data_IF_155700145904
#
_entry.id   IF_155700145904
#
_cell.length_a   1.000
_cell.length_b   1.000
_cell.length_c   1.000
_cell.angle_alpha   90.00
_cell.angle_beta   90.00
_cell.angle_gamma   90.00
#
_symmetry.space_group_name_H-M   'P 1'
#
loop_
_entity.id
_entity.type
_entity.pdbx_description
1 polymer ?
#
# COMPACT_ATOMS: atom_id res chain seq x y z
N UNK A 1 -9.33 20.13 13.28
CA UNK A 1 -7.99 19.88 12.91
C UNK A 1 -8.32 18.69 11.61
N UNK A 2 -7.31 19.01 11.18
CA UNK A 2 -6.45 17.86 9.99
C UNK A 2 -5.43 17.27 10.33
N UNK A 3 -5.92 15.90 10.28
CA UNK A 3 -4.83 15.06 10.86
C UNK A 3 -4.28 14.56 9.31
N UNK A 4 -3.27 14.68 9.33
CA UNK A 4 -2.38 14.11 8.02
C UNK A 4 -1.97 12.95 7.94
N UNK A 5 -1.68 11.93 7.09
CA UNK A 5 -1.06 10.73 7.16
C UNK A 5 0.44 10.86 7.06
N UNK A 6 1.37 10.08 7.75
CA UNK A 6 2.72 10.19 7.52
C UNK A 6 3.42 9.38 6.73
N UNK A 7 3.92 9.66 5.52
CA UNK A 7 4.57 8.66 4.70
C UNK A 7 5.98 8.62 5.70
N UNK A 8 6.07 6.91 5.82
CA UNK A 8 7.14 6.49 6.44
C UNK A 8 8.04 5.96 5.17
N UNK A 9 8.07 5.56 4.65
CA UNK A 9 8.83 4.75 3.41
C UNK A 9 8.32 4.35 2.16
N UNK A 10 8.60 4.43 1.03
CA UNK A 10 8.31 3.61 -0.10
C UNK A 10 9.35 2.37 -0.78
N UNK A 11 8.71 1.25 -0.82
CA UNK A 11 9.61 0.36 -1.13
C UNK A 11 9.08 0.12 -3.23
N UNK A 12 9.74 -0.46 -3.76
CA UNK A 12 9.89 -0.86 -5.09
C UNK A 12 9.35 -2.33 -5.00
N UNK A 13 8.20 -2.60 -6.15
CA UNK A 13 7.74 -3.86 -6.00
C UNK A 13 7.73 -4.36 -7.29
N UNK A 14 8.33 -5.62 -8.21
CA UNK A 14 8.64 -5.79 -9.02
C UNK A 14 8.23 -6.88 -9.40
N UNK A 15 7.27 -6.68 -10.80
CA UNK A 15 6.21 -8.00 -10.84
C UNK A 15 6.93 -8.22 -12.66
N UNK A 16 6.83 -9.20 -12.80
CA UNK A 16 6.88 -9.39 -14.24
C UNK A 16 7.40 -8.63 -15.07
N UNK A 17 8.50 -7.93 -15.20
CA UNK A 17 9.35 -7.38 -15.28
C UNK A 17 8.94 -5.77 -15.42
N UNK A 18 8.00 -5.38 -14.76
CA UNK A 18 7.09 -4.03 -14.32
C UNK A 18 7.44 -4.00 -12.62
N UNK A 19 7.97 -2.57 -12.80
CA UNK A 19 8.07 -1.82 -11.42
C UNK A 19 6.99 -1.12 -10.62
N UNK A 20 6.52 -1.76 -9.90
CA UNK A 20 5.34 -0.35 -8.62
C UNK A 20 5.97 -0.23 -7.69
N UNK A 21 5.79 1.09 -7.25
CA UNK A 21 5.84 1.85 -5.88
C UNK A 21 5.06 1.30 -5.10
N UNK A 22 5.42 1.01 -3.29
CA UNK A 22 4.52 0.67 -2.43
C UNK A 22 4.98 1.79 -1.56
N UNK A 23 4.32 2.88 -0.81
CA UNK A 23 4.26 3.93 -0.23
C UNK A 23 3.60 3.12 1.17
N UNK A 24 4.36 3.19 2.17
CA UNK A 24 3.86 3.17 3.49
C UNK A 24 3.53 4.65 4.33
N UNK A 25 2.32 4.11 4.90
CA UNK A 25 2.27 5.28 5.52
C UNK A 25 1.72 5.06 7.00
N UNK A 26 1.38 5.74 7.95
CA UNK A 26 1.01 6.20 9.24
C UNK A 26 -0.52 6.79 9.62
N UNK A 27 -1.20 6.61 9.93
CA UNK A 27 -2.30 7.65 10.46
C UNK A 27 -2.57 7.54 11.33
N UNK A 28 -2.14 8.62 12.54
CA UNK A 28 -2.41 8.68 13.55
C UNK A 28 -4.43 9.19 13.85
N UNK A 29 -4.63 8.15 13.76
CA UNK A 29 -6.00 8.24 13.94
C UNK A 29 -6.55 7.98 15.28
N UNK A 30 -6.32 7.00 16.09
CA UNK A 30 -6.36 6.79 17.35
C UNK A 30 -4.91 6.99 18.35
N UNK A 31 -5.32 7.36 19.02
CA UNK A 31 -3.77 6.76 20.18
C UNK A 31 -3.28 6.11 21.04
N UNK A 32 -4.34 5.17 20.63
CA UNK A 32 -4.26 3.74 21.21
C UNK A 32 -4.03 2.74 19.94
N UNK A 33 -4.09 2.96 18.59
CA UNK A 33 -3.80 2.15 17.36
C UNK A 33 -3.23 3.18 15.99
N UNK A 34 -1.96 3.04 15.76
CA UNK A 34 -1.63 3.76 14.95
C UNK A 34 -2.00 2.19 13.55
N UNK A 35 -2.97 3.38 12.84
CA UNK A 35 -3.46 2.57 11.40
C UNK A 35 -2.30 2.30 10.28
N UNK A 36 -1.27 1.28 10.17
CA UNK A 36 -0.33 1.61 8.93
C UNK A 36 -1.04 1.21 7.56
N UNK A 37 -0.74 2.04 6.83
CA UNK A 37 -0.91 1.01 4.98
C UNK A 37 -0.05 1.17 4.19
N UNK A 38 -0.54 0.36 3.16
CA UNK A 38 0.14 0.26 2.07
C UNK A 38 -0.32 0.82 0.97
N UNK A 39 -0.07 1.49 0.13
CA UNK A 39 -0.70 2.25 -1.49
C UNK A 39 0.15 1.99 -2.12
N UNK A 40 -0.40 1.46 -3.65
CA UNK A 40 0.12 1.68 -4.93
C UNK A 40 -0.81 1.57 -6.00
N UNK A 41 -0.18 2.96 -6.78
CA UNK A 41 -1.35 2.66 -7.86
C UNK A 41 -1.17 2.49 -8.80
N UNK A 42 -1.58 1.55 -9.64
CA UNK A 42 -1.08 0.57 -10.65
C UNK A 42 -1.47 1.58 -11.88
N UNK A 43 -2.22 2.56 -12.01
CA UNK A 43 -2.44 3.55 -12.94
C UNK A 43 -3.20 4.67 -12.53
N UNK A 44 -3.14 5.80 -13.42
CA UNK A 44 -3.81 6.95 -12.83
C UNK A 44 -5.64 6.69 -12.36
N UNK A 45 -5.57 7.00 -11.12
CA UNK A 45 -7.39 6.27 -10.81
C UNK A 45 -7.68 5.55 -10.06
N UNK A 46 -6.48 4.40 -9.97
CA UNK A 46 -6.55 2.54 -9.75
C UNK A 46 -5.64 2.40 -8.75
N UNK A 47 -5.99 2.79 -7.06
CA UNK A 47 -5.15 2.76 -6.48
C UNK A 47 -5.62 1.47 -5.69
N UNK A 48 -4.36 0.78 -5.21
CA UNK A 48 -4.61 -0.26 -4.20
C UNK A 48 -4.04 -0.18 -2.77
N UNK A 49 -4.99 -0.15 -2.13
CA UNK A 49 -4.73 0.28 -0.25
C UNK A 49 -4.71 -0.56 0.61
N UNK A 50 -4.09 -1.56 1.00
CA UNK A 50 -3.63 -2.34 2.21
C UNK A 50 -3.26 -2.00 3.52
N UNK A 51 -3.81 -2.40 4.55
CA UNK A 51 -4.00 -2.33 6.34
C UNK A 51 -3.37 -3.14 7.12
N UNK A 52 -2.44 -2.72 8.04
CA UNK A 52 -2.02 -3.81 9.20
C UNK A 52 -1.63 -2.90 10.35
N UNK A 53 -1.61 -3.95 11.30
CA UNK A 53 -1.10 -3.14 12.78
C UNK A 53 0.15 -2.88 12.65
N UNK A 54 1.02 -3.70 11.37
CA UNK A 54 2.34 -2.32 11.83
C UNK A 54 2.66 -2.11 9.99
N UNK A 55 4.06 -1.58 9.68
CA UNK A 55 4.57 -0.91 8.72
C UNK A 55 4.58 -2.23 7.86
N UNK A 56 5.52 -3.41 8.53
CA UNK A 56 5.75 -4.95 8.29
C UNK A 56 4.63 -5.26 7.46
N UNK A 57 3.94 -5.51 8.46
CA UNK A 57 2.52 -6.20 8.17
C UNK A 57 1.62 -5.73 6.99
N UNK A 58 1.81 -4.09 6.34
CA UNK A 58 0.73 -3.26 6.02
C UNK A 58 1.42 -3.59 4.51
N UNK A 59 3.05 -3.87 4.54
CA UNK A 59 3.57 -4.05 3.26
C UNK A 59 3.73 -5.08 2.79
N UNK A 60 3.64 -6.42 3.78
CA UNK A 60 3.85 -7.80 3.30
C UNK A 60 2.24 -8.14 2.65
N UNK A 61 1.38 -7.78 3.38
CA UNK A 61 0.04 -7.85 2.88
C UNK A 61 -0.07 -6.81 0.99
N UNK A 62 0.13 -5.86 1.35
CA UNK A 62 0.33 -5.36 -0.02
C UNK A 62 0.90 -6.26 -1.22
N UNK A 63 2.32 -6.40 -0.58
CA UNK A 63 3.04 -7.17 -1.62
C UNK A 63 2.48 -9.01 -1.92
N UNK A 64 1.32 -9.40 -1.26
CA UNK A 64 0.81 -10.29 -1.88
C UNK A 64 -0.59 -10.27 -2.20
N UNK A 65 -1.44 -9.12 -2.18
CA UNK A 65 -2.41 -8.75 -3.06
C UNK A 65 -2.05 -8.64 -4.17
N UNK A 66 -0.63 -7.63 -4.67
CA UNK A 66 -0.71 -7.33 -5.92
C UNK A 66 -0.50 -7.88 -7.06
N UNK A 67 -0.39 -9.14 -7.33
CA UNK A 67 0.36 -9.83 -7.99
C UNK A 67 -1.25 -10.62 -8.63
N UNK A 68 -2.46 -10.57 -7.72
CA UNK A 68 -3.64 -11.21 -7.88
C UNK A 68 -4.18 -10.00 -8.50
N UNK A 69 -4.15 -9.06 -7.91
CA UNK A 69 -5.01 -7.58 -8.29
C UNK A 69 -4.54 -7.18 -9.70
N UNK A 70 -2.62 -7.21 -9.88
CA UNK A 70 -2.65 -7.28 -11.38
C UNK A 70 -3.39 -7.91 -12.67
N UNK A 71 -3.01 -8.98 -12.33
CA UNK A 71 -3.38 -10.27 -13.10
C UNK A 71 -4.73 -10.13 -13.08
N UNK A 72 -5.84 -9.49 -12.06
CA UNK A 72 -7.31 -9.36 -12.34
C UNK A 72 -7.47 -8.20 -13.30
N UNK A 73 -6.85 -7.20 -13.34
CA UNK A 73 -6.46 -6.04 -13.73
C UNK A 73 -6.40 -6.13 -15.55
N UNK A 74 -5.29 -7.09 -15.70
CA UNK A 74 -5.15 -7.30 -17.01
C UNK A 74 -6.00 -8.62 -17.47
N UNK A 75 -7.17 -8.64 -17.26
CA UNK A 75 -8.22 -9.76 -17.92
C UNK A 75 -9.56 -8.93 -18.16
N UNK A 76 -9.05 -7.78 -17.81
CA UNK A 76 -10.53 -6.93 -18.05
C UNK A 76 -10.16 -6.45 -19.22
#
# INVERSE_FOLDING_TARGET
>A
MFIAEELLFSERFLWEGKSYVVHIYRHPARKERCLHMAETELSPGDTIISDGQSAEKALHKQQTVLPLTILSRSLL
#
